data_IF_003095436311
#
_entry.id   IF_003095436311
#
_cell.length_a   1.000
_cell.length_b   1.000
_cell.length_c   1.000
_cell.angle_alpha   90.00
_cell.angle_beta   90.00
_cell.angle_gamma   90.00
#
_symmetry.space_group_name_H-M   'P 1'
#
loop_
_entity.id
_entity.type
_entity.pdbx_description
1 polymer ?
#
# COMPACT_ATOMS: atom_id res chain seq x y z
N UNK A 1 21.61 1.68 11.77
CA UNK A 1 22.73 2.00 11.55
C UNK A 1 22.97 3.67 11.48
N UNK A 2 24.20 3.81 12.57
CA UNK A 2 23.78 4.94 13.15
C UNK A 2 23.96 6.17 12.30
N UNK A 3 23.86 7.27 12.29
CA UNK A 3 23.37 9.06 10.92
C UNK A 3 22.55 8.52 9.86
N UNK A 4 22.66 7.24 9.41
CA UNK A 4 21.45 6.94 7.97
C UNK A 4 20.30 6.73 8.87
N UNK A 5 20.10 6.25 10.51
CA UNK A 5 19.11 6.91 10.86
C UNK A 5 17.91 7.09 11.43
N UNK A 6 18.40 8.81 10.93
CA UNK A 6 17.94 10.61 11.08
C UNK A 6 17.37 10.75 9.27
N UNK A 7 17.53 9.42 8.25
CA UNK A 7 16.94 9.78 7.37
C UNK A 7 15.38 9.41 7.36
N UNK A 8 14.43 10.11 6.93
CA UNK A 8 13.30 9.79 6.65
C UNK A 8 13.25 9.23 5.76
N UNK A 9 11.54 8.23 5.85
CA UNK A 9 11.31 7.47 4.53
C UNK A 9 10.12 8.40 3.73
N UNK A 10 10.09 8.37 2.45
CA UNK A 10 9.31 8.22 1.25
C UNK A 10 9.35 6.92 0.72
N UNK A 11 8.10 6.75 0.20
CA UNK A 11 7.74 5.37 -0.44
C UNK A 11 8.02 6.10 -1.96
N UNK A 12 8.02 7.43 -2.63
CA UNK A 12 8.82 7.54 -3.81
C UNK A 12 10.38 7.66 -4.30
N UNK A 13 10.83 7.11 -2.89
CA UNK A 13 12.69 7.25 -3.25
C UNK A 13 12.68 5.79 -3.29
N UNK A 14 14.01 5.58 -4.31
CA UNK A 14 14.56 4.64 -4.57
C UNK A 14 16.24 4.33 -3.54
N UNK A 15 16.42 5.75 -3.18
CA UNK A 15 17.44 5.25 -1.87
C UNK A 15 17.62 4.67 -0.78
N UNK A 16 18.24 3.46 -0.75
CA UNK A 16 17.69 2.66 0.42
C UNK A 16 19.20 2.07 0.91
N UNK A 17 19.62 1.79 2.16
CA UNK A 17 20.68 1.88 3.47
C UNK A 17 20.93 0.12 2.43
N UNK A 18 22.31 0.45 1.75
CA UNK A 18 22.97 -0.68 1.73
C UNK A 18 24.16 -1.58 2.71
N UNK A 19 24.46 -2.66 2.77
CA UNK A 19 25.26 -3.21 3.54
C UNK A 19 26.40 -3.92 2.64
N UNK A 20 27.41 -3.42 2.81
CA UNK A 20 28.90 -4.32 2.18
C UNK A 20 29.56 -5.04 3.04
N UNK A 21 29.33 -6.45 3.53
CA UNK A 21 29.58 -7.51 4.57
C UNK A 21 31.70 -7.52 4.50
N UNK A 22 31.69 -7.11 3.46
CA UNK A 22 33.04 -7.64 3.16
C UNK A 22 34.03 -6.35 3.87
N UNK A 23 33.35 -4.94 2.95
CA UNK A 23 33.76 -3.71 3.52
C UNK A 23 33.63 -3.58 4.91
N UNK A 24 32.89 -3.95 5.57
CA UNK A 24 32.12 -3.46 7.30
C UNK A 24 31.81 -2.59 6.78
N UNK A 25 30.99 -1.75 5.69
CA UNK A 25 30.90 -0.34 5.56
C UNK A 25 28.86 -0.43 5.34
N UNK A 26 28.53 0.26 5.57
CA UNK A 26 27.02 0.70 5.24
C UNK A 26 26.91 2.21 4.05
N UNK A 27 26.26 1.80 3.14
CA UNK A 27 25.91 3.29 2.20
C UNK A 27 24.27 3.34 2.00
N UNK A 28 24.30 4.41 1.76
CA UNK A 28 23.39 5.16 1.04
C UNK A 28 23.40 5.99 -0.51
N UNK A 29 23.28 5.61 -1.25
CA UNK A 29 23.15 6.26 -2.32
C UNK A 29 21.89 7.09 -2.68
N UNK A 30 22.25 8.18 -3.12
CA UNK A 30 21.13 9.22 -3.44
C UNK A 30 20.83 8.58 -5.21
N UNK A 31 19.47 9.08 -4.60
CA UNK A 31 18.43 8.63 -6.09
C UNK A 31 18.42 9.97 -7.02
N UNK A 32 18.33 11.14 -6.13
CA UNK A 32 18.32 12.42 -7.01
C UNK A 32 19.41 13.57 -6.61
N UNK A 33 19.79 14.39 -7.56
CA UNK A 33 20.61 15.70 -6.97
C UNK A 33 19.70 16.07 -5.96
N UNK A 34 19.96 17.10 -4.54
CA UNK A 34 19.43 17.17 -3.65
C UNK A 34 20.07 19.16 -3.19
N UNK A 35 19.07 19.88 -3.42
CA UNK A 35 19.71 20.83 -3.24
C UNK A 35 20.03 21.41 -2.03
N UNK A 36 20.96 22.57 -1.68
CA UNK A 36 20.92 23.05 -0.23
C UNK A 36 20.04 22.88 0.34
N UNK A 37 20.23 22.63 1.85
CA UNK A 37 18.66 22.46 2.37
C UNK A 37 17.60 21.60 2.27
N UNK A 38 17.68 20.86 1.30
CA UNK A 38 16.64 20.29 1.19
C UNK A 38 16.67 18.71 1.82
N UNK A 39 15.42 18.25 2.34
CA UNK A 39 15.26 17.03 2.94
C UNK A 39 16.19 15.91 2.52
N UNK A 40 16.45 14.99 2.54
CA UNK A 40 17.49 14.01 2.02
C UNK A 40 16.31 12.62 2.33
N UNK A 41 15.38 11.78 1.26
CA UNK A 41 14.99 10.64 2.05
C UNK A 41 15.30 9.25 1.46
N UNK A 42 15.30 8.19 2.58
CA UNK A 42 15.52 7.34 1.99
C UNK A 42 13.93 6.21 1.99
N UNK A 43 14.16 5.10 1.03
CA UNK A 43 13.10 3.75 1.48
C UNK A 43 13.56 2.87 2.77
N UNK A 44 12.51 2.67 3.59
CA UNK A 44 12.38 1.31 4.32
C UNK A 44 12.27 0.07 4.42
N UNK A 45 11.36 0.44 3.33
CA UNK A 45 10.77 -0.78 2.14
C UNK A 45 9.36 -0.39 1.40
N UNK A 46 8.79 -1.43 0.73
CA UNK A 46 7.73 -1.61 0.40
C UNK A 46 6.45 -2.08 1.22
N UNK A 47 6.09 -1.01 2.00
CA UNK A 47 5.62 -1.25 3.10
C UNK A 47 4.24 -0.84 3.21
N UNK A 48 3.03 -2.03 3.82
CA UNK A 48 1.99 -1.40 3.85
C UNK A 48 1.97 -0.31 5.00
N UNK A 49 0.58 0.71 5.28
CA UNK A 49 0.95 1.70 6.42
C UNK A 49 0.64 0.78 7.05
N UNK A 50 -0.24 -0.51 7.39
CA UNK A 50 -0.18 -1.69 8.82
C UNK A 50 1.22 -1.37 9.16
N UNK A 51 1.96 -1.73 8.49
CA UNK A 51 3.56 -2.68 9.09
C UNK A 51 4.53 -1.19 9.28
N UNK A 52 4.42 0.31 8.52
CA UNK A 52 4.80 1.55 8.83
C UNK A 52 4.11 1.94 10.32
N UNK A 53 3.02 1.58 10.66
CA UNK A 53 2.15 1.96 11.52
C UNK A 53 2.91 1.08 13.39
N UNK A 54 2.89 -0.19 12.61
CA UNK A 54 3.73 -0.90 13.78
C UNK A 54 4.58 -1.40 14.30
N UNK A 55 5.96 -0.89 12.97
CA UNK A 55 6.91 -1.44 13.12
C UNK A 55 7.76 0.05 13.05
N UNK A 56 7.46 0.86 13.11
CA UNK A 56 8.37 2.15 12.78
C UNK A 56 7.11 3.38 13.28
N UNK A 57 6.28 3.66 13.21
CA UNK A 57 5.47 4.50 14.58
C UNK A 57 4.69 5.59 13.70
N UNK A 58 4.83 5.66 12.51
CA UNK A 58 3.86 6.44 11.47
C UNK A 58 2.96 6.05 10.47
N UNK A 59 2.38 6.34 9.44
CA UNK A 59 1.45 6.15 8.47
C UNK A 59 1.67 6.96 7.44
N UNK A 60 1.72 6.93 6.10
CA UNK A 60 1.77 7.61 4.85
C UNK A 60 0.41 8.05 4.48
N UNK A 61 0.20 9.09 4.21
CA UNK A 61 -1.62 9.68 3.73
C UNK A 61 -1.88 8.81 2.24
N UNK A 62 -0.52 8.95 1.06
CA UNK A 62 -1.01 8.39 -0.12
C UNK A 62 0.36 7.11 -0.24
N UNK A 63 0.06 6.26 0.63
CA UNK A 63 1.07 4.71 0.28
C UNK A 63 0.72 4.06 -0.93
N UNK A 64 1.66 4.25 -2.29
CA UNK A 64 1.24 3.26 -3.19
C UNK A 64 1.55 2.16 -2.74
N UNK A 65 1.89 1.35 -1.64
CA UNK A 65 2.25 0.33 -1.33
C UNK A 65 1.41 -0.49 -0.34
N UNK A 66 0.21 0.78 -0.01
CA UNK A 66 -0.88 0.27 1.02
C UNK A 66 -1.74 -1.34 0.73
N UNK A 67 -1.60 -2.08 1.15
CA UNK A 67 -2.48 -3.69 1.26
C UNK A 67 -3.15 -3.67 2.99
N UNK A 68 -3.90 -4.63 2.13
CA UNK A 68 -4.83 -5.60 3.16
C UNK A 68 -4.86 -6.95 2.98
N UNK A 69 -4.26 -7.51 3.98
CA UNK A 69 -4.21 -9.05 3.95
C UNK A 69 -5.97 -9.56 4.26
N UNK A 70 -6.07 -10.72 3.25
CA UNK A 70 -7.58 -11.35 3.54
C UNK A 70 -7.34 -12.97 4.15
N UNK A 71 -7.70 -13.55 4.66
CA UNK A 71 -7.16 -14.56 5.33
C UNK A 71 -8.67 -15.60 5.12
N UNK A 72 -8.57 -16.17 3.83
CA UNK A 72 -9.57 -16.72 2.96
C UNK A 72 -10.25 -18.39 3.75
N UNK A 73 -9.37 -18.56 4.80
CA UNK A 73 -10.28 -20.15 6.03
C UNK A 73 -11.27 -18.91 6.31
N UNK A 74 -11.30 -17.91 7.09
CA UNK A 74 -12.33 -16.83 8.00
C UNK A 74 -13.56 -17.13 6.94
N UNK A 75 -13.40 -16.69 5.92
CA UNK A 75 -14.09 -16.78 4.37
C UNK A 75 -14.94 -17.60 4.36
N UNK A 76 -14.59 -18.82 4.25
CA UNK A 76 -14.95 -20.11 3.82
C UNK A 76 -15.99 -20.12 5.39
N UNK A 77 -15.32 -20.21 6.28
CA UNK A 77 -16.53 -20.61 7.76
C UNK A 77 -17.45 -19.74 7.90
N UNK A 78 -16.86 -18.17 7.33
CA UNK A 78 -18.37 -17.51 7.57
C UNK A 78 -19.45 -17.38 6.43
N UNK A 79 -19.09 -18.36 5.44
CA UNK A 79 -19.64 -18.66 4.03
C UNK A 79 -20.31 -19.83 4.69
N UNK A 80 -20.22 -20.74 4.82
CA UNK A 80 -20.56 -21.65 5.29
C UNK A 80 -21.46 -21.96 6.65
N UNK A 81 -21.42 -20.62 7.42
CA UNK A 81 -22.36 -20.42 8.58
C UNK A 81 -23.57 -20.04 7.97
N UNK A 82 -23.54 -19.66 6.63
CA UNK A 82 -24.69 -18.25 6.12
C UNK A 82 -24.59 -17.27 6.93
N UNK A 83 -23.44 -16.47 7.55
CA UNK A 83 -22.99 -14.76 7.84
C UNK A 83 -22.85 -14.06 6.86
N UNK A 84 -21.98 -14.63 5.55
CA UNK A 84 -21.83 -13.79 4.47
C UNK A 84 -22.57 -13.85 3.20
N UNK A 85 -24.06 -13.41 3.82
CA UNK A 85 -24.58 -12.60 2.32
C UNK A 85 -24.09 -11.22 1.64
N UNK A 86 -22.79 -11.09 1.11
CA UNK A 86 -22.36 -10.41 0.33
C UNK A 86 -22.52 -8.85 1.12
N UNK A 87 -21.41 -8.32 1.76
CA UNK A 87 -20.63 -7.32 2.08
C UNK A 87 -19.89 -7.16 0.80
N UNK A 88 -20.07 -7.48 -0.54
CA UNK A 88 -20.01 -7.33 -1.77
C UNK A 88 -20.82 -6.37 -2.38
N UNK A 89 -21.80 -5.76 -1.70
CA UNK A 89 -22.44 -4.41 -2.09
C UNK A 89 -22.03 -3.18 -1.30
N UNK A 90 -22.09 -3.71 -0.25
CA UNK A 90 -21.48 -2.31 0.79
C UNK A 90 -19.69 -1.74 0.25
N UNK A 91 -18.77 -3.24 -0.03
CA UNK A 91 -17.44 -2.55 0.08
C UNK A 91 -17.54 -2.02 -1.40
N UNK A 92 -18.07 -2.17 -2.33
CA UNK A 92 -18.04 -1.35 -3.85
C UNK A 92 -18.99 -0.47 -3.69
N UNK A 93 -20.02 -0.15 -2.55
CA UNK A 93 -20.42 1.26 -2.64
C UNK A 93 -19.69 1.97 -1.53
N UNK A 94 -18.89 2.04 -0.76
CA UNK A 94 -17.81 2.73 -0.11
C UNK A 94 -16.35 3.15 -0.90
N UNK A 95 -16.56 1.87 -1.88
CA UNK A 95 -15.48 2.67 -2.66
C UNK A 95 -15.56 3.38 -3.57
N UNK A 96 -17.16 3.54 -4.25
CA UNK A 96 -17.55 4.10 -5.42
C UNK A 96 -17.85 5.47 -4.43
N UNK A 97 -18.30 6.02 -2.92
CA UNK A 97 -18.62 7.28 -2.47
C UNK A 97 -17.45 8.15 -2.44
N UNK A 98 -16.18 7.03 -1.65
CA UNK A 98 -14.91 7.68 -1.79
C UNK A 98 -14.37 8.04 -3.20
N UNK A 99 -14.70 7.42 -4.54
CA UNK A 99 -14.18 8.39 -5.31
C UNK A 99 -15.27 8.85 -5.69
N UNK A 100 -16.33 9.33 -5.74
CA UNK A 100 -17.02 10.39 -6.31
C UNK A 100 -16.56 11.46 -5.45
N UNK A 101 -16.07 11.87 -4.23
CA UNK A 101 -15.68 12.86 -3.48
C UNK A 101 -14.78 13.66 -3.88
N UNK A 102 -13.42 13.32 -5.00
CA UNK A 102 -12.69 13.65 -4.75
C UNK A 102 -12.06 14.11 -6.42
N UNK A 103 -13.14 13.17 -7.56
CA UNK A 103 -12.55 13.55 -9.11
C UNK A 103 -13.65 13.53 -9.90
N UNK A 104 -14.26 15.25 -10.38
CA UNK A 104 -15.02 14.74 -12.06
C UNK A 104 -16.12 14.36 -12.60
N UNK A 105 -16.86 14.42 -13.45
CA UNK A 105 -17.51 12.90 -14.14
C UNK A 105 -17.25 12.77 -15.28
N UNK A 106 -17.11 11.48 -15.15
CA UNK A 106 -16.76 10.89 -16.96
C UNK A 106 -18.03 9.72 -16.71
N UNK A 107 -18.96 10.06 -18.46
CA UNK A 107 -20.06 9.36 -18.92
C UNK A 107 -19.70 7.74 -18.13
N UNK A 108 -21.31 7.28 -18.00
CA UNK A 108 -21.70 6.07 -17.62
C UNK A 108 -22.06 5.24 -18.90
N UNK A 109 -20.99 4.46 -19.62
CA UNK A 109 -21.80 3.69 -20.93
C UNK A 109 -22.38 2.22 -20.16
N UNK A 110 -23.23 1.69 -19.81
CA UNK A 110 -23.88 0.52 -20.13
C UNK A 110 -23.42 -0.68 -21.06
N UNK A 111 -22.62 -1.07 -20.24
CA UNK A 111 -22.29 -2.86 -20.23
C UNK A 111 -23.54 -3.64 -19.75
N UNK A 112 -23.89 -4.31 -20.03
CA UNK A 112 -24.29 -5.72 -19.19
C UNK A 112 -23.48 -6.70 -18.89
N UNK A 113 -22.93 -6.96 -17.96
CA UNK A 113 -22.75 -8.67 -17.24
C UNK A 113 -23.46 -10.00 -17.22
N UNK A 114 -23.68 -10.72 -17.83
CA UNK A 114 -23.85 -12.03 -17.54
C UNK A 114 -23.24 -12.85 -17.27
N UNK A 115 -23.04 -13.19 -15.65
CA UNK A 115 -22.55 -14.58 -15.71
C UNK A 115 -23.01 -15.65 -15.22
N UNK A 116 -22.96 -16.45 -15.99
CA UNK A 116 -23.56 -18.20 -16.10
C UNK A 116 -22.24 -18.95 -14.86
N UNK A 117 -22.56 -19.87 -14.21
CA UNK A 117 -21.77 -21.11 -13.58
C UNK A 117 -20.44 -22.09 -14.67
N UNK A 118 -19.43 -21.36 -14.36
CA UNK A 118 -18.09 -22.21 -15.09
C UNK A 118 -18.61 -23.36 -13.95
N UNK A 119 -18.85 -24.33 -14.86
CA UNK A 119 -18.15 -26.10 -13.91
C UNK A 119 -17.19 -26.73 -14.87
N UNK A 120 -16.05 -26.63 -14.39
CA UNK A 120 -15.11 -27.94 -15.04
C UNK A 120 -14.03 -28.47 -13.58
#
# INVERSE_FOLDING_TARGET
>A
IPFADFLNHDGLSEAVVLHDEDKQLSEVIADRDYAPKEEVWITYGKFPNSTLLLDFGFSLPYNIYDEVSFEFQLCWFLFAKGMVIIQTRWFCLQAILIYQYYMVPIYFIKSKWFFGPCFS
#
